data_IF_671649232336
#
_entry.id   IF_671649232336
#
_cell.length_a   1.000
_cell.length_b   1.000
_cell.length_c   1.000
_cell.angle_alpha   90.00
_cell.angle_beta   90.00
_cell.angle_gamma   90.00
#
_symmetry.space_group_name_H-M   'P 1'
#
loop_
_entity.id
_entity.type
_entity.pdbx_description
1 polymer ?
#
# COMPACT_ATOMS: atom_id res chain seq x y z
N UNK A 1 -3.52 -9.77 7.56
CA UNK A 1 -4.29 -8.93 7.19
C UNK A 1 -2.99 -7.91 5.99
N UNK A 2 -1.86 -7.50 6.30
CA UNK A 2 -0.81 -6.64 5.41
C UNK A 2 -0.45 -7.64 3.95
N UNK A 3 -0.26 -8.99 4.30
CA UNK A 3 -0.55 -10.08 3.30
C UNK A 3 -1.62 -9.91 2.00
N UNK A 4 -2.84 -9.57 2.41
CA UNK A 4 -3.80 -9.32 2.03
C UNK A 4 -3.94 -8.01 1.05
N UNK A 5 -3.84 -6.82 1.98
CA UNK A 5 -3.57 -5.86 1.58
C UNK A 5 -2.08 -5.24 0.15
N UNK A 6 -0.91 -6.33 0.51
CA UNK A 6 0.12 -6.12 -0.22
C UNK A 6 0.15 -7.24 -1.31
N UNK A 7 -0.67 -7.74 -1.58
CA UNK A 7 -0.76 -9.23 -2.25
C UNK A 7 -0.41 -8.10 -4.09
N UNK A 8 0.43 -8.47 -4.89
CA UNK A 8 0.79 -8.59 -6.45
C UNK A 8 -1.08 -8.52 -7.18
N UNK A 9 -1.17 -7.25 -7.75
CA UNK A 9 -1.83 -7.27 -8.93
C UNK A 9 -1.97 -8.50 -9.99
N UNK A 10 -0.59 -7.88 -10.74
CA UNK A 10 -0.40 -9.26 -11.72
C UNK A 10 -0.30 -10.58 -11.94
N UNK A 11 -0.23 -11.16 -10.51
CA UNK A 11 -0.18 -12.55 -10.76
C UNK A 11 -1.37 -12.84 -11.09
N UNK A 12 -2.38 -12.10 -10.54
CA UNK A 12 -3.81 -12.37 -10.93
C UNK A 12 -4.41 -11.91 -11.92
N UNK A 13 -3.70 -10.81 -12.45
CA UNK A 13 -3.85 -10.45 -14.07
C UNK A 13 -3.82 -10.92 -15.26
N UNK A 14 -2.67 -11.41 -14.98
CA UNK A 14 -1.47 -12.33 -16.23
C UNK A 14 -2.59 -13.19 -16.47
N UNK A 15 -3.16 -14.26 -15.28
CA UNK A 15 -4.13 -14.99 -16.17
C UNK A 15 -4.97 -14.59 -17.12
N UNK A 16 -5.75 -13.64 -17.22
CA UNK A 16 -6.53 -13.19 -18.10
C UNK A 16 -7.77 -13.36 -17.76
N UNK A 17 -8.83 -12.23 -18.35
CA UNK A 17 -10.58 -12.51 -18.35
C UNK A 17 -10.47 -11.14 -16.98
N UNK A 18 -11.91 -10.82 -17.18
CA UNK A 18 -12.69 -9.76 -16.12
C UNK A 18 -11.76 -10.00 -14.59
N UNK A 19 -12.16 -8.85 -13.70
CA UNK A 19 -11.79 -8.69 -12.89
C UNK A 19 -12.98 -9.36 -11.91
N UNK A 20 -13.29 -10.53 -11.55
CA UNK A 20 -14.92 -11.23 -10.96
C UNK A 20 -14.71 -10.85 -9.49
N UNK A 21 -13.86 -9.59 -8.87
CA UNK A 21 -13.29 -9.74 -7.27
C UNK A 21 -12.68 -10.77 -7.03
N UNK A 22 -11.92 -10.04 -5.46
CA UNK A 22 -11.07 -10.53 -4.96
C UNK A 22 -11.66 -11.12 -3.64
N UNK A 23 -11.20 -12.14 -2.64
CA UNK A 23 -11.77 -13.17 -1.81
C UNK A 23 -11.36 -12.37 -0.39
N UNK A 24 -11.22 -10.90 -0.11
CA UNK A 24 -10.41 -9.83 0.80
C UNK A 24 -10.89 -9.02 0.92
N UNK A 25 -10.22 -8.53 1.31
CA UNK A 25 -9.62 -7.09 1.13
C UNK A 25 -9.40 -6.47 -0.40
N UNK A 26 -9.55 -5.60 -0.95
CA UNK A 26 -8.80 -4.86 -2.43
C UNK A 26 -7.56 -4.43 -1.94
N UNK A 27 -6.22 -4.94 -2.81
CA UNK A 27 -5.12 -4.98 -2.59
C UNK A 27 -4.66 -3.27 -3.17
N UNK A 28 -3.61 -2.70 -2.61
CA UNK A 28 -3.22 -1.41 -2.13
C UNK A 28 -2.09 -1.48 -3.73
N UNK A 29 -1.61 -2.58 -4.19
CA UNK A 29 -1.25 -2.03 -5.38
C UNK A 29 -1.86 -2.33 -7.11
N UNK A 30 -3.36 -2.92 -6.11
CA UNK A 30 -4.09 -2.06 -7.47
C UNK A 30 -4.79 -1.24 -7.39
N UNK A 31 -5.17 -0.57 -6.34
CA UNK A 31 -5.44 0.99 -6.02
C UNK A 31 -4.50 1.31 -6.48
N UNK A 32 -2.96 1.59 -6.93
CA UNK A 32 -2.35 2.45 -7.30
C UNK A 32 -1.49 1.99 -8.51
N UNK A 33 -2.70 1.62 -9.39
CA UNK A 33 -2.04 1.21 -10.70
C UNK A 33 -2.01 2.47 -11.79
N UNK A 34 -1.32 2.07 -12.81
CA UNK A 34 -1.79 3.01 -14.35
C UNK A 34 -2.09 2.33 -15.66
N UNK A 35 -3.03 2.65 -16.00
CA UNK A 35 -3.05 1.91 -17.43
C UNK A 35 -1.68 1.59 -17.98
N UNK A 36 -0.73 2.34 -18.37
CA UNK A 36 0.60 2.35 -18.57
C UNK A 36 0.88 0.94 -17.81
N UNK A 37 0.61 0.31 -16.85
CA UNK A 37 1.66 -0.53 -15.82
C UNK A 37 0.58 -1.98 -16.66
N UNK A 38 -0.51 -1.17 -16.64
CA UNK A 38 -1.54 -2.74 -17.15
C UNK A 38 -1.06 -3.12 -18.78
N UNK A 39 -0.67 -2.49 -19.30
CA UNK A 39 -0.27 -2.66 -20.97
C UNK A 39 1.52 -3.03 -20.93
N UNK A 40 1.92 -2.82 -19.96
CA UNK A 40 3.09 -3.17 -19.70
C UNK A 40 3.36 -5.01 -19.13
N UNK A 41 2.41 -4.95 -18.31
CA UNK A 41 2.65 -6.29 -17.06
C UNK A 41 1.52 -7.02 -17.26
N UNK A 42 0.28 -7.26 -18.52
CA UNK A 42 -0.55 -7.50 -18.71
C UNK A 42 -2.01 -6.84 -18.20
N UNK A 43 -3.50 -7.81 -18.64
CA UNK A 43 -4.60 -7.08 -18.37
C UNK A 43 -4.98 -6.26 -19.46
N UNK A 44 -4.28 -5.85 -20.41
CA UNK A 44 -5.10 -4.54 -21.57
C UNK A 44 -5.96 -5.48 -22.39
N UNK A 45 -7.30 -5.06 -22.41
CA UNK A 45 -8.52 -5.13 -22.80
C UNK A 45 -9.25 -6.28 -21.73
N UNK A 46 -8.82 -6.14 -21.02
CA UNK A 46 -9.66 -7.23 -19.64
C UNK A 46 -10.12 -6.48 -18.54
N UNK A 47 -10.19 -5.28 -18.44
CA UNK A 47 -10.79 -4.65 -17.33
C UNK A 47 -10.43 -5.28 -16.14
N UNK A 48 -9.14 -5.54 -15.32
CA UNK A 48 -8.43 -5.79 -14.88
C UNK A 48 -8.46 -5.22 -13.36
N UNK A 49 -7.52 -3.98 -14.33
CA UNK A 49 -7.31 -2.81 -13.32
C UNK A 49 -8.09 -1.76 -13.10
N UNK A 50 -9.79 -1.70 -13.75
CA UNK A 50 -10.82 -1.22 -13.48
C UNK A 50 -11.14 -1.34 -12.19
N UNK A 51 -11.26 -0.17 -11.32
CA UNK A 51 -11.93 -0.35 -9.79
C UNK A 51 -12.21 1.01 -9.32
N UNK A 52 -13.62 0.88 -8.43
CA UNK A 52 -14.74 1.71 -8.22
C UNK A 52 -15.25 2.00 -9.48
N UNK A 53 -15.81 1.31 -10.22
CA UNK A 53 -16.25 1.88 -11.19
C UNK A 53 -15.62 2.41 -12.39
N UNK A 54 -14.21 2.83 -12.43
CA UNK A 54 -13.85 3.68 -13.42
C UNK A 54 -12.80 2.77 -14.02
N UNK A 55 -12.89 3.05 -15.44
CA UNK A 55 -12.29 2.35 -16.34
C UNK A 55 -11.00 2.58 -16.67
N UNK A 56 -10.04 1.97 -16.64
CA UNK A 56 -8.26 1.96 -16.86
C UNK A 56 -7.22 1.26 -17.73
N UNK A 57 -8.21 1.10 -18.56
CA UNK A 57 -7.87 0.30 -19.50
C UNK A 57 -7.76 0.80 -20.93
N UNK A 58 -8.36 2.15 -21.09
CA UNK A 58 -8.04 3.27 -22.25
C UNK A 58 -8.40 4.79 -21.67
N UNK A 59 -8.06 4.99 -20.72
CA UNK A 59 -8.23 5.88 -20.02
C UNK A 59 -7.51 6.28 -18.64
N UNK A 60 -6.53 7.33 -18.83
CA UNK A 60 -5.23 8.28 -18.06
C UNK A 60 -6.24 8.82 -16.65
N UNK A 61 -7.01 9.14 -16.91
CA UNK A 61 -7.47 11.08 -16.06
C UNK A 61 -7.81 10.35 -14.96
N UNK A 62 -7.91 9.28 -14.00
CA UNK A 62 -7.84 8.87 -13.21
C UNK A 62 -6.73 7.96 -12.61
N UNK A 63 -5.44 7.80 -13.03
CA UNK A 63 -4.08 7.06 -12.83
C UNK A 63 -3.57 7.71 -11.65
N UNK A 64 -3.42 6.06 -11.17
CA UNK A 64 -1.94 6.61 -9.88
C UNK A 64 -0.96 6.74 -10.84
N UNK A 65 0.41 7.34 -9.84
CA UNK A 65 1.69 8.02 -10.32
C UNK A 65 2.32 6.56 -9.93
N UNK A 66 2.38 5.57 -11.21
CA UNK A 66 3.29 4.18 -11.45
C UNK A 66 4.43 4.90 -12.15
N UNK A 67 5.62 4.65 -11.84
CA UNK A 67 6.85 4.92 -11.84
C UNK A 67 7.49 3.25 -12.25
N UNK A 68 7.75 2.81 -13.52
CA UNK A 68 7.99 1.53 -13.52
C UNK A 68 9.22 1.55 -15.30
N UNK A 69 9.85 0.02 -15.26
CA UNK A 69 10.31 0.35 -16.38
C UNK A 69 10.24 -1.15 -17.28
N UNK A 70 8.34 -1.39 -17.06
CA UNK A 70 7.97 -2.28 -18.11
C UNK A 70 8.66 -4.24 -17.64
N UNK A 71 8.95 -4.03 -16.51
CA UNK A 71 9.27 -5.53 -16.04
C UNK A 71 11.07 -5.62 -16.24
N UNK A 72 11.80 -4.75 -16.88
CA UNK A 72 13.16 -4.68 -16.21
C UNK A 72 13.71 -3.90 -15.27
N UNK A 73 14.26 -4.50 -14.39
CA UNK A 73 15.01 -3.83 -12.84
C UNK A 73 15.71 -3.03 -13.06
N UNK A 74 15.62 -2.38 -12.69
CA UNK A 74 16.50 -1.06 -12.34
C UNK A 74 17.01 -0.52 -11.18
N UNK A 75 18.58 0.15 -10.89
CA UNK A 75 18.62 0.35 -9.38
C UNK A 75 18.06 1.70 -8.78
N UNK A 76 18.27 1.40 -7.47
CA UNK A 76 16.83 2.47 -7.08
C UNK A 76 17.76 3.56 -6.99
N UNK A 77 17.40 4.48 -7.01
CA UNK A 77 18.13 5.69 -7.64
C UNK A 77 17.21 7.35 -6.72
N UNK A 78 18.06 7.95 -5.92
CA UNK A 78 16.99 9.44 -5.80
C UNK A 78 16.34 9.82 -6.74
N UNK A 79 16.91 9.88 -7.50
CA UNK A 79 15.92 10.48 -8.73
C UNK A 79 14.57 9.66 -9.47
N UNK A 80 14.72 9.10 -9.03
CA UNK A 80 13.39 7.59 -8.80
C UNK A 80 12.39 7.97 -7.95
N UNK A 81 12.64 7.92 -6.27
CA UNK A 81 11.93 8.44 -5.41
C UNK A 81 11.73 9.85 -5.51
N UNK A 82 12.22 10.60 -5.85
CA UNK A 82 11.76 12.53 -6.11
C UNK A 82 11.15 12.87 -7.03
N UNK A 83 11.22 11.67 -8.36
CA UNK A 83 10.14 11.84 -9.64
C UNK A 83 8.63 11.66 -8.63
N UNK A 84 8.75 10.06 -8.23
CA UNK A 84 7.15 9.83 -8.17
C UNK A 84 6.69 10.73 -6.93
N UNK A 85 7.33 11.66 -6.08
CA UNK A 85 6.93 12.34 -4.75
C UNK A 85 6.94 13.68 -5.58
N UNK A 86 7.39 14.43 -6.38
CA UNK A 86 7.28 15.36 -7.30
C UNK A 86 5.81 15.05 -8.28
N UNK A 87 5.65 14.03 -9.03
CA UNK A 87 4.54 13.77 -9.75
C UNK A 87 3.05 13.68 -9.14
N UNK A 88 3.33 12.94 -7.80
CA UNK A 88 2.30 13.11 -6.50
C UNK A 88 1.88 14.41 -6.16
N UNK A 89 3.14 15.53 -6.40
CA UNK A 89 2.81 16.43 -5.88
C UNK A 89 1.82 17.55 -6.86
N UNK A 90 2.17 17.40 -8.25
CA UNK A 90 1.92 18.07 -9.06
C UNK A 90 0.45 17.34 -9.26
N UNK A 91 0.48 16.38 -9.52
CA UNK A 91 -1.40 16.06 -8.88
C UNK A 91 -2.19 16.45 -8.00
N UNK A 92 -1.66 17.14 -6.96
CA UNK A 92 -1.74 17.96 -5.78
C UNK A 92 -2.30 16.82 -4.75
N UNK A 93 -1.54 15.60 -4.74
CA UNK A 93 -0.97 14.47 -3.83
C UNK A 93 -0.22 15.06 -2.47
N UNK A 94 -0.24 14.33 -1.56
CA UNK A 94 0.95 14.75 -0.18
C UNK A 94 1.33 13.46 0.15
N UNK A 95 2.67 12.95 -0.52
CA UNK A 95 2.72 11.76 0.22
C UNK A 95 3.01 11.77 1.89
N UNK A 96 2.18 11.21 2.55
CA UNK A 96 2.27 11.24 3.77
C UNK A 96 3.29 9.65 4.52
N UNK A 97 3.04 8.87 4.00
CA UNK A 97 3.96 7.95 4.75
C UNK A 97 4.06 6.74 3.01
N UNK A 98 5.47 6.20 2.56
CA UNK A 98 6.05 5.48 1.81
C UNK A 98 5.64 4.09 2.83
N UNK A 99 5.52 2.91 2.20
CA UNK A 99 5.28 1.74 2.50
C UNK A 99 6.07 1.18 1.70
N UNK A 100 7.17 -0.10 2.27
CA UNK A 100 8.04 -0.74 1.32
C UNK A 100 8.64 -1.90 1.98
N UNK A 101 9.51 -2.89 1.26
CA UNK A 101 10.26 -3.93 1.88
C UNK A 101 11.50 -3.64 2.57
N UNK A 102 11.85 -4.19 3.58
CA UNK A 102 13.07 -4.05 4.38
C UNK A 102 14.31 -4.10 3.10
N UNK A 103 14.50 -4.97 2.26
CA UNK A 103 15.59 -4.03 1.37
C UNK A 103 15.63 -3.29 0.88
N UNK A 104 14.22 -2.60 0.33
CA UNK A 104 14.22 -1.22 -0.60
C UNK A 104 14.47 -0.21 0.27
N UNK A 105 13.74 -0.36 1.69
CA UNK A 105 14.73 0.67 2.74
C UNK A 105 15.94 0.80 2.99
N UNK A 106 16.08 -0.77 2.84
CA UNK A 106 17.66 -0.74 3.47
C UNK A 106 18.82 -0.03 2.03
N UNK A 107 18.24 -0.35 1.01
CA UNK A 107 19.04 0.70 -0.07
C UNK A 107 18.92 2.04 -0.20
N UNK A 108 17.48 2.18 0.31
CA UNK A 108 17.27 3.64 0.26
C UNK A 108 17.86 4.92 1.37
N UNK A 109 18.42 3.92 2.35
CA UNK A 109 18.81 4.29 3.41
C UNK A 109 20.67 4.88 3.38
N UNK A 110 20.56 3.24 2.67
CA UNK A 110 22.04 3.24 1.74
C UNK A 110 22.47 4.65 1.23
N UNK A 111 21.45 4.60 0.14
CA UNK A 111 21.69 6.13 -0.64
C UNK A 111 21.92 7.23 -0.38
N UNK A 112 20.94 7.75 0.89
CA UNK A 112 21.36 8.52 1.52
C UNK A 112 22.21 8.86 2.25
N UNK A 113 22.97 7.61 3.04
CA UNK A 113 23.70 7.87 3.60
C UNK A 113 25.27 8.22 3.14
N UNK A 114 25.11 7.79 1.64
CA UNK A 114 26.34 7.88 1.12
C UNK A 114 26.46 9.29 0.60
N UNK A 115 25.40 9.69 0.06
CA UNK A 115 25.08 11.19 0.12
C UNK A 115 25.80 11.64 1.22
N UNK A 116 25.88 12.01 2.27
CA UNK A 116 26.05 12.69 3.11
C UNK A 116 27.63 12.78 3.45
N UNK A 117 28.48 12.87 2.57
CA UNK A 117 29.93 12.70 2.80
C UNK A 117 30.16 14.34 3.17
N UNK A 118 30.29 14.60 4.31
CA UNK A 118 30.63 15.98 4.66
C UNK A 118 29.25 17.49 4.80
N UNK A 119 28.42 16.87 5.13
CA UNK A 119 28.44 18.20 6.69
C UNK A 119 27.79 17.07 8.04
N UNK A 120 27.96 18.11 9.09
CA UNK A 120 27.53 17.44 10.42
C UNK A 120 26.18 17.91 10.31
N UNK A 121 25.82 16.34 10.52
CA UNK A 121 24.32 15.76 11.13
C UNK A 121 23.62 16.52 12.06
N UNK A 122 22.77 16.76 11.91
CA UNK A 122 21.55 17.14 12.48
C UNK A 122 20.70 16.45 12.70
N UNK A 123 20.66 15.46 13.85
CA UNK A 123 19.75 14.38 14.24
C UNK A 123 18.07 15.13 14.21
N UNK A 124 17.39 14.78 13.73
CA UNK A 124 15.89 15.33 13.69
C UNK A 124 15.25 14.37 14.53
N UNK A 125 14.82 14.63 15.51
CA UNK A 125 13.93 13.37 16.23
C UNK A 125 12.40 14.12 16.14
N UNK A 126 11.53 13.26 15.65
CA UNK A 126 10.47 13.92 15.10
C UNK A 126 9.21 13.18 15.95
N UNK A 127 8.79 13.64 17.02
CA UNK A 127 7.52 13.27 18.00
C UNK A 127 6.28 13.21 16.76
N UNK A 128 5.67 12.24 16.88
CA UNK A 128 4.66 12.06 15.92
C UNK A 128 3.51 12.10 16.62
N UNK A 129 2.69 12.99 17.37
CA UNK A 129 1.33 13.30 17.63
C UNK A 129 0.71 13.11 16.66
N UNK A 130 -0.40 12.61 17.39
CA UNK A 130 -1.80 12.03 16.21
C UNK A 130 -3.07 12.39 17.15
N UNK A 131 -3.42 13.38 16.60
CA UNK A 131 -5.23 13.94 18.00
C UNK A 131 -4.67 14.43 19.36
N UNK A 132 -4.33 14.98 19.51
CA UNK A 132 -3.73 15.22 21.27
C UNK A 132 -3.34 14.61 22.50
N UNK A 133 -2.52 13.93 21.79
CA UNK A 133 -2.17 12.69 22.85
C UNK A 133 -0.51 12.83 21.67
N UNK A 134 0.51 13.51 23.34
CA UNK A 134 1.51 13.43 23.19
C UNK A 134 1.87 12.67 24.29
N UNK A 135 2.58 11.53 23.62
CA UNK A 135 3.45 10.50 24.22
C UNK A 135 4.63 11.29 24.98
N UNK A 136 4.59 11.19 26.44
CA UNK A 136 5.68 11.39 27.18
C UNK A 136 6.87 10.70 26.95
N UNK A 137 8.03 11.41 27.30
CA UNK A 137 9.41 11.30 27.19
C UNK A 137 9.52 10.10 28.26
N UNK A 138 9.55 9.20 27.91
CA UNK A 138 10.39 8.22 28.79
C UNK A 138 10.21 6.21 28.67
N UNK A 139 9.57 6.16 27.47
CA UNK A 139 9.40 4.84 26.91
C UNK A 139 9.82 4.46 25.88
N UNK A 140 11.04 4.62 25.06
CA UNK A 140 11.64 3.47 24.01
C UNK A 140 11.01 2.54 23.81
N UNK A 141 10.14 2.35 23.73
CA UNK A 141 9.80 1.00 22.66
C UNK A 141 9.62 1.69 21.18
N UNK A 142 10.40 2.79 20.84
CA UNK A 142 10.18 3.54 19.80
C UNK A 142 10.88 2.60 18.44
N UNK A 143 9.71 2.65 17.42
CA UNK A 143 10.03 1.86 16.03
C UNK A 143 10.77 2.99 15.73
N UNK A 144 12.30 2.42 15.23
CA UNK A 144 12.99 3.46 14.73
C UNK A 144 12.16 3.50 13.18
N UNK A 145 11.52 4.48 12.99
CA UNK A 145 11.28 4.82 11.55
C UNK A 145 12.53 5.92 10.82
N UNK A 146 12.46 5.41 10.01
CA UNK A 146 13.12 5.90 8.82
C UNK A 146 12.62 6.72 8.02
N UNK A 147 12.82 8.09 7.91
CA UNK A 147 12.15 9.26 7.22
C UNK A 147 12.74 9.74 6.02
N UNK A 148 12.69 9.79 4.94
CA UNK A 148 13.15 10.23 3.22
C UNK A 148 12.09 11.29 3.28
N UNK A 149 12.64 12.48 3.18
CA UNK A 149 12.61 13.83 2.33
C UNK A 149 11.30 13.86 3.62
N UNK A 150 11.70 13.82 5.33
CA UNK A 150 10.77 13.84 6.30
C UNK A 150 9.32 13.25 6.26
N UNK A 151 9.55 12.52 4.97
CA UNK A 151 8.47 11.15 5.25
C UNK A 151 8.72 9.84 5.66
N UNK A 152 8.00 9.85 6.72
CA UNK A 152 8.17 8.05 7.40
C UNK A 152 7.77 7.00 6.56
N UNK A 153 8.56 5.98 6.32
CA UNK A 153 8.99 4.70 5.98
C UNK A 153 8.31 3.73 6.74
N UNK A 154 7.80 3.16 6.17
CA UNK A 154 7.60 1.88 6.70
C UNK A 154 7.60 0.62 6.11
N UNK A 155 8.44 -0.19 7.20
CA UNK A 155 8.64 -1.53 6.56
C UNK A 155 7.78 -2.56 6.54
N UNK A 156 7.74 -3.47 5.89
CA UNK A 156 6.28 -4.55 5.88
C UNK A 156 7.14 -5.48 4.99
N UNK A 157 7.11 -7.38 5.47
CA UNK A 157 7.83 -8.18 4.77
C UNK A 157 6.80 -8.29 3.36
N UNK A 158 5.62 -7.92 3.10
CA UNK A 158 4.34 -8.24 3.01
C UNK A 158 4.54 -7.89 1.49
N UNK A 159 5.19 -6.65 1.36
CA UNK A 159 5.25 -5.83 0.48
C UNK A 159 5.70 -6.93 -1.42
N UNK A 160 4.74 -6.98 -2.54
CA UNK A 160 5.69 -7.48 -2.98
C UNK A 160 7.14 -7.06 -3.90
N UNK A 161 7.75 -7.84 -4.40
CA UNK A 161 9.02 -7.41 -4.63
C UNK A 161 9.00 -8.02 -5.63
N UNK A 162 10.03 -7.12 -6.89
CA UNK A 162 10.89 -7.39 -8.18
C UNK A 162 12.01 -8.40 -7.87
N UNK A 163 13.03 -7.72 -7.95
CA UNK A 163 14.55 -8.14 -7.38
C UNK A 163 14.41 -7.58 -6.12
N UNK A 164 13.65 -6.74 -6.06
CA UNK A 164 13.71 -5.87 -4.51
C UNK A 164 12.07 -5.48 -4.07
N UNK A 165 11.85 -5.24 -3.17
CA UNK A 165 10.53 -4.91 -2.50
C UNK A 165 10.02 -3.07 -3.80
N UNK A 166 8.76 -3.10 -4.23
CA UNK A 166 8.05 -1.98 -4.67
C UNK A 166 8.24 -0.89 -3.05
N UNK A 167 7.77 0.29 -3.38
CA UNK A 167 7.77 1.55 -2.51
C UNK A 167 6.17 2.50 -3.05
N UNK A 168 5.21 1.83 -2.14
CA UNK A 168 3.75 2.50 -2.24
C UNK A 168 4.21 4.02 -1.34
N UNK A 169 3.61 5.13 -2.15
CA UNK A 169 3.73 6.68 -1.85
C UNK A 169 2.67 7.18 -1.47
N UNK A 170 1.86 6.80 -0.28
CA UNK A 170 0.48 6.85 0.06
C UNK A 170 -0.17 8.46 0.49
N UNK A 171 -1.00 9.16 -0.03
CA UNK A 171 -1.63 9.93 0.84
C UNK A 171 -2.70 9.44 1.36
N UNK A 172 -2.72 9.87 2.52
CA UNK A 172 -3.45 8.94 4.31
C UNK A 172 -4.33 10.40 4.64
N UNK A 173 -4.07 11.82 3.92
CA UNK A 173 -4.33 12.67 4.42
C UNK A 173 -5.71 13.34 4.47
N UNK A 174 -6.81 14.58 4.34
CA UNK A 174 -8.09 14.88 3.85
C UNK A 174 -7.79 16.75 3.74
N UNK A 175 -6.94 16.56 2.51
CA UNK A 175 -7.03 17.87 1.72
C UNK A 175 -8.43 18.76 1.94
N UNK A 176 -9.17 18.35 1.40
CA UNK A 176 -10.25 18.84 0.89
C UNK A 176 -11.96 18.67 2.07
N UNK A 177 -11.10 17.99 3.39
CA UNK A 177 -12.11 18.58 4.65
C UNK A 177 -13.49 17.46 4.66
N UNK A 178 -13.41 16.75 3.71
CA UNK A 178 -14.16 15.82 3.79
C UNK A 178 -14.94 15.14 4.81
N UNK A 179 -14.15 14.97 6.02
CA UNK A 179 -14.05 13.80 7.19
C UNK A 179 -13.51 12.57 6.99
N UNK A 180 -13.49 12.23 5.39
CA UNK A 180 -12.39 10.82 4.85
C UNK A 180 -11.27 11.01 4.45
N UNK A 181 -9.80 10.61 5.12
CA UNK A 181 -8.90 10.59 4.21
C UNK A 181 -9.15 9.97 3.08
N UNK A 182 -7.93 10.35 1.88
CA UNK A 182 -7.62 9.97 0.55
C UNK A 182 -7.53 8.60 0.14
N UNK A 183 -7.10 7.99 1.24
CA UNK A 183 -6.78 6.35 1.39
C UNK A 183 -7.11 5.78 2.77
N UNK A 184 -8.25 5.06 3.09
CA UNK A 184 -8.48 4.53 4.38
C UNK A 184 -8.37 2.83 3.86
N UNK A 185 -8.71 1.63 5.25
CA UNK A 185 -9.48 1.06 5.17
C UNK A 185 -10.59 1.21 6.27
N UNK A 186 -11.87 0.91 5.35
CA UNK A 186 -12.86 0.84 5.80
C UNK A 186 -13.94 -0.01 6.24
N UNK A 187 -14.13 -0.35 8.10
CA UNK A 187 -14.01 -1.99 8.13
C UNK A 187 -15.62 -1.19 8.70
N UNK A 188 -16.71 -1.88 7.87
CA UNK A 188 -18.33 -2.00 7.94
C UNK A 188 -19.07 -2.63 9.40
N UNK A 189 -18.16 -3.40 9.83
CA UNK A 189 -18.55 -4.39 11.53
C UNK A 189 -17.77 -4.76 11.94
N UNK A 190 -16.88 -4.34 12.88
CA UNK A 190 -16.31 -4.85 14.19
C UNK A 190 -15.89 -6.41 13.93
N UNK A 191 -14.87 -7.42 14.12
CA UNK A 191 -14.44 -8.28 13.66
C UNK A 191 -15.27 -9.32 14.64
N UNK A 192 -16.32 -10.45 13.89
CA UNK A 192 -17.46 -11.02 15.04
C UNK A 192 -16.83 -12.71 15.03
N UNK A 193 -16.88 -12.98 15.70
CA UNK A 193 -16.90 -14.36 16.10
C UNK A 193 -18.09 -15.25 15.91
N UNK A 194 -18.19 -16.06 15.12
CA UNK A 194 -19.16 -17.16 15.16
C UNK A 194 -18.70 -18.41 15.55
N UNK A 195 -19.66 -18.87 16.19
CA UNK A 195 -19.09 -20.58 16.45
C UNK A 195 -20.26 -21.38 15.77
N UNK A 196 -19.83 -22.31 15.47
CA UNK A 196 -20.89 -23.92 15.10
C UNK A 196 -20.20 -24.86 16.02
N UNK A 197 -21.13 -26.09 16.25
CA UNK A 197 -20.63 -27.27 17.08
C UNK A 197 -21.76 -27.98 18.08
N UNK A 198 -20.53 -29.13 18.46
CA UNK A 198 -21.58 -29.64 19.44
C UNK A 198 -21.78 -28.81 20.80
N UNK A 199 -20.95 -28.24 20.96
CA UNK A 199 -20.81 -26.81 22.22
C UNK A 199 -22.03 -25.95 21.85
N UNK A 200 -22.18 -25.94 20.78
CA UNK A 200 -23.25 -24.46 20.62
C UNK A 200 -24.77 -24.91 19.89
N UNK A 201 -24.94 -26.64 20.12
CA UNK A 201 -26.09 -27.40 19.45
C UNK A 201 -26.22 -27.35 18.23
N UNK A 202 -25.54 -27.33 17.25
CA UNK A 202 -25.68 -27.22 15.64
C UNK A 202 -24.01 -27.98 14.91
N UNK A 203 -24.43 -29.64 15.88
CA UNK A 203 -23.26 -30.52 15.42
C UNK A 203 -23.58 -30.85 14.33
N UNK A 204 -24.62 -30.60 13.37
CA UNK A 204 -24.76 -30.77 11.89
C UNK A 204 -24.42 -30.68 11.02
N UNK A 205 -24.29 -28.80 11.11
CA UNK A 205 -24.34 -27.87 10.50
C UNK A 205 -22.42 -27.95 9.71
N UNK A 206 -21.76 -28.35 10.97
CA UNK A 206 -20.51 -29.11 10.22
C UNK A 206 -20.26 -30.04 10.01
N UNK A 207 -20.84 -31.51 9.78
CA UNK A 207 -20.54 -32.27 9.22
C UNK A 207 -19.09 -33.24 9.86
N UNK A 208 -19.06 -32.96 10.96
CA UNK A 208 -18.12 -33.49 11.90
C UNK A 208 -18.61 -33.08 13.64
N UNK A 209 -18.16 -34.00 14.41
CA UNK A 209 -18.26 -33.82 15.57
C UNK A 209 -17.53 -33.11 15.97
N UNK A 210 -17.57 -32.15 16.25
CA UNK A 210 -16.47 -30.62 16.30
C UNK A 210 -16.72 -29.85 16.65
N UNK A 211 -16.09 -28.83 17.56
CA UNK A 211 -17.00 -27.20 17.18
C UNK A 211 -15.59 -26.17 16.54
N UNK A 212 -16.20 -25.95 15.49
CA UNK A 212 -15.41 -24.27 14.83
C UNK A 212 -15.86 -23.47 15.23
N UNK A 213 -14.82 -22.10 15.15
CA UNK A 213 -15.13 -21.03 15.53
C UNK A 213 -14.57 -20.11 14.11
N UNK A 214 -15.05 -19.29 13.74
CA UNK A 214 -14.79 -18.28 12.26
C UNK A 214 -14.54 -17.10 13.07
N UNK A 215 -13.81 -16.34 12.81
CA UNK A 215 -13.66 -14.63 12.84
C UNK A 215 -14.09 -14.50 11.76
N UNK A 216 -14.85 -13.13 11.37
CA UNK A 216 -15.66 -12.34 10.28
C UNK A 216 -15.17 -11.18 10.25
N UNK A 217 -14.48 -10.45 9.30
CA UNK A 217 -14.30 -8.90 8.92
C UNK A 217 -14.71 -8.88 7.98
N UNK A 218 -15.47 -7.54 7.76
CA UNK A 218 -16.04 -6.98 6.45
C UNK A 218 -15.74 -5.73 6.80
N UNK A 219 -15.38 -5.26 5.72
CA UNK A 219 -14.32 -4.17 5.22
C UNK A 219 -13.87 -3.92 3.80
N UNK A 220 -13.32 -2.54 3.77
CA UNK A 220 -12.74 -2.73 2.29
C UNK A 220 -11.63 -1.26 2.28
N UNK A 221 -10.87 -1.60 1.38
CA UNK A 221 -10.23 -0.18 1.04
C UNK A 221 -11.02 0.86 0.16
N UNK A 222 -10.75 1.82 0.43
CA UNK A 222 -11.26 3.50 -0.45
C UNK A 222 -10.32 3.99 -0.53
N UNK A 223 -10.27 4.27 -1.63
CA UNK A 223 -9.67 5.76 -2.11
C UNK A 223 -10.19 6.92 -2.81
N UNK A 224 -10.40 7.81 -2.26
CA UNK A 224 -11.17 8.80 -3.37
C UNK A 224 -10.33 9.46 -4.67
N UNK A 225 -9.07 9.58 -4.40
CA UNK A 225 -8.67 10.08 -5.03
C UNK A 225 -7.10 9.07 -5.77
N UNK A 226 -7.16 8.10 -6.57
CA UNK A 226 -6.07 7.57 -7.55
C UNK A 226 -4.89 8.27 -7.99
N UNK A 227 -5.13 9.54 -8.32
CA UNK A 227 -3.84 10.46 -8.70
C UNK A 227 -3.23 11.02 -8.18
N UNK A 228 -3.35 11.22 -6.79
CA UNK A 228 -2.80 11.38 -5.44
C UNK A 228 -1.86 10.08 -4.71
N UNK A 229 -1.84 8.94 -5.50
CA UNK A 229 -1.33 8.07 -4.59
C UNK A 229 -0.12 7.41 -5.67
N UNK A 230 1.28 7.30 -5.79
CA UNK A 230 2.25 6.36 -6.01
C UNK A 230 2.88 5.22 -5.69
N UNK A 231 3.27 4.98 -6.78
CA UNK A 231 3.98 3.42 -6.29
C UNK A 231 5.30 3.17 -8.02
N UNK A 232 6.27 2.94 -7.05
CA UNK A 232 7.69 2.83 -7.60
C UNK A 232 8.42 1.19 -7.54
N UNK A 233 8.55 0.68 -8.64
CA UNK A 233 8.31 -0.61 -9.18
C UNK A 233 9.44 -1.14 -10.15
N UNK A 234 10.08 -1.91 -10.52
CA UNK A 234 10.95 -2.90 -11.07
C UNK A 234 12.43 -2.40 -10.95
N UNK A 235 12.65 -2.72 -9.34
CA UNK A 235 13.80 -2.41 -8.69
C UNK A 235 14.49 -3.64 -8.69
N UNK A 236 16.06 -3.03 -8.28
CA UNK A 236 17.30 -4.07 -8.30
C UNK A 236 18.10 -3.29 -6.81
#
# INVERSE_FOLDING_TARGET
>A
MNQLLLADVETEAGTGGAYAGKGGFETIDRVIASDSEEDAFGGGGSAYYDIFGLDRDDASTFDSIVNHNSGTDRALSDSLIRTVIYDVKANGGNTTVINTHYDTARTAIALYSDQVRYNVIGEATVQVGVNGIQTEDGINVGIRIATIYMIPMIESKDVTQDTIGRMYFLDTSDPEGSGKPRLSLDISHPTQYFQAGVDDNTPFVIDKFTTKGMYRTNGEIRCTSLNAQGKLRDLS
#
